data_IF_346690748873
#
_entry.id   IF_346690748873
#
_cell.length_a   1.000
_cell.length_b   1.000
_cell.length_c   1.000
_cell.angle_alpha   90.00
_cell.angle_beta   90.00
_cell.angle_gamma   90.00
#
_symmetry.space_group_name_H-M   'P 1'
#
loop_
_entity.id
_entity.type
_entity.pdbx_description
1 polymer ?
#
# COMPACT_ATOMS: atom_id res chain seq x y z
N UNK A 1 14.99 -11.34 24.65
CA UNK A 1 16.29 -11.54 24.19
C UNK A 1 16.30 -10.17 22.33
N UNK A 2 17.37 -9.29 22.70
CA UNK A 2 17.36 -8.67 21.78
C UNK A 2 18.11 -8.78 20.12
N UNK A 3 16.97 -9.17 19.72
CA UNK A 3 17.20 -8.86 18.15
C UNK A 3 17.64 -8.15 17.50
N UNK A 4 18.68 -8.15 17.30
CA UNK A 4 19.98 -7.32 16.56
C UNK A 4 19.59 -7.56 14.98
N UNK A 5 18.92 -6.49 14.69
CA UNK A 5 17.99 -6.49 13.40
C UNK A 5 19.30 -6.68 12.23
N UNK A 6 20.10 -7.55 11.86
CA UNK A 6 20.89 -7.90 10.66
C UNK A 6 19.89 -6.84 9.45
N UNK A 7 20.66 -5.67 8.60
CA UNK A 7 19.58 -5.22 7.34
C UNK A 7 20.01 -6.47 6.38
N UNK A 8 18.66 -6.58 5.69
CA UNK A 8 18.16 -7.11 4.65
C UNK A 8 19.11 -6.68 3.30
N UNK A 9 19.29 -7.90 2.68
CA UNK A 9 21.06 -7.72 1.89
C UNK A 9 20.47 -7.12 0.45
N UNK A 10 19.75 -5.88 0.30
CA UNK A 10 19.36 -5.60 -0.92
C UNK A 10 19.42 -3.70 -0.84
N UNK A 11 19.68 -3.12 0.55
CA UNK A 11 19.82 -1.65 0.37
C UNK A 11 20.70 -1.55 0.24
N UNK A 12 20.78 -0.36 -0.74
CA UNK A 12 21.67 0.49 -1.52
C UNK A 12 22.67 1.13 -0.62
N UNK A 13 23.73 0.67 0.52
CA UNK A 13 23.94 0.83 1.54
C UNK A 13 25.46 0.32 1.49
N UNK A 14 26.59 1.47 1.04
CA UNK A 14 27.94 0.12 0.67
C UNK A 14 28.62 0.07 2.54
N UNK A 15 29.44 -1.42 2.53
CA UNK A 15 29.91 -1.93 3.49
C UNK A 15 29.75 -1.25 4.50
N UNK A 16 30.42 -0.11 4.40
CA UNK A 16 29.85 0.76 5.74
C UNK A 16 29.14 0.90 6.78
N UNK A 17 27.59 0.91 6.01
CA UNK A 17 26.31 1.32 6.52
C UNK A 17 26.19 0.44 6.82
N UNK A 18 26.56 -0.83 6.82
CA UNK A 18 25.92 -2.17 6.67
C UNK A 18 25.97 -2.67 8.89
N UNK A 19 27.28 -2.03 9.49
CA UNK A 19 27.31 -1.71 10.84
C UNK A 19 26.74 -0.85 11.24
N UNK A 20 25.86 0.23 10.84
CA UNK A 20 25.26 1.26 11.58
C UNK A 20 23.67 0.64 12.08
N UNK A 21 23.22 1.11 13.15
CA UNK A 21 22.16 1.14 13.40
C UNK A 21 21.20 2.00 12.12
N UNK A 22 20.46 0.96 11.75
CA UNK A 22 19.09 1.93 10.75
C UNK A 22 19.16 3.32 10.52
N UNK A 23 18.64 3.95 11.82
CA UNK A 23 17.77 5.38 11.59
C UNK A 23 19.08 6.10 11.71
N UNK A 24 20.62 5.99 12.17
CA UNK A 24 21.67 6.53 11.60
C UNK A 24 21.93 6.69 9.69
N UNK A 25 21.62 5.36 9.47
CA UNK A 25 22.33 4.95 8.28
C UNK A 25 20.92 5.53 7.02
N UNK A 26 19.73 5.62 7.74
CA UNK A 26 18.48 6.24 6.52
C UNK A 26 19.01 8.11 6.96
N UNK A 27 19.05 8.53 8.22
CA UNK A 27 19.72 10.35 8.17
C UNK A 27 20.89 10.16 6.99
N UNK A 28 22.04 9.44 7.45
CA UNK A 28 22.92 9.67 6.27
C UNK A 28 22.51 9.53 4.83
N UNK A 29 21.74 9.01 4.37
CA UNK A 29 21.40 8.32 3.15
C UNK A 29 20.18 9.53 2.75
N UNK A 30 19.93 10.07 3.34
CA UNK A 30 18.58 10.95 3.44
C UNK A 30 19.05 12.69 3.23
N UNK A 31 19.86 12.66 4.33
CA UNK A 31 20.76 14.12 4.36
C UNK A 31 21.97 14.25 3.70
N UNK A 32 22.96 13.61 4.03
CA UNK A 32 23.84 13.80 3.58
C UNK A 32 24.39 14.46 1.71
N UNK A 33 23.83 13.21 1.32
CA UNK A 33 23.92 13.31 -0.60
C UNK A 33 22.62 14.34 -1.18
N UNK A 34 21.73 14.76 -0.03
CA UNK A 34 20.88 15.44 -0.68
C UNK A 34 21.69 17.26 -0.50
N UNK A 35 22.24 17.62 0.81
CA UNK A 35 23.02 18.40 1.37
C UNK A 35 24.63 18.86 0.04
N UNK A 36 24.71 17.32 0.09
CA UNK A 36 26.03 17.37 -0.87
C UNK A 36 25.84 18.38 -2.37
N UNK A 37 24.77 17.30 -2.54
CA UNK A 37 24.20 17.82 -3.95
C UNK A 37 23.57 19.49 -4.30
N UNK A 38 22.58 20.16 -3.13
CA UNK A 38 22.35 21.24 -2.84
C UNK A 38 23.46 22.19 -2.94
N UNK A 39 24.45 22.14 -2.40
CA UNK A 39 26.20 22.71 -1.91
C UNK A 39 26.47 23.14 -3.57
N UNK A 40 26.63 21.87 -4.14
CA UNK A 40 27.09 22.22 -5.58
C UNK A 40 26.17 22.76 -6.97
N UNK A 41 25.53 22.47 -6.26
CA UNK A 41 24.29 23.35 -7.22
C UNK A 41 24.16 24.93 -6.25
N UNK A 42 24.65 24.96 -5.27
CA UNK A 42 24.44 26.48 -4.83
C UNK A 42 26.06 27.60 -5.66
N UNK A 43 27.35 26.32 -5.50
CA UNK A 43 28.32 27.01 -5.92
C UNK A 43 28.38 26.83 -7.83
N UNK A 44 27.19 26.45 -8.16
CA UNK A 44 27.70 26.28 -9.98
C UNK A 44 26.46 27.17 -10.36
N UNK A 45 26.08 28.01 -9.43
CA UNK A 45 24.54 28.89 -9.94
C UNK A 45 24.29 29.48 -8.33
N UNK A 46 25.02 30.77 -8.20
CA UNK A 46 24.17 31.48 -6.75
C UNK A 46 23.15 32.04 -6.91
N UNK A 47 22.16 31.96 -6.94
CA UNK A 47 20.71 32.09 -7.25
C UNK A 47 19.84 32.87 -5.66
N UNK A 48 20.75 32.54 -4.77
CA UNK A 48 19.77 32.62 -3.63
C UNK A 48 20.94 32.80 -2.32
N UNK A 49 20.73 34.13 -1.36
CA UNK A 49 21.25 34.14 -0.64
C UNK A 49 21.91 33.24 0.43
N UNK A 50 22.89 33.37 1.29
CA UNK A 50 23.43 31.96 2.08
C UNK A 50 22.49 31.20 3.46
N UNK A 51 21.07 32.33 3.56
CA UNK A 51 20.23 31.38 4.46
C UNK A 51 19.57 30.31 3.73
N UNK A 52 19.52 30.24 2.05
CA UNK A 52 19.20 29.18 1.72
C UNK A 52 19.72 27.73 1.92
N UNK A 53 20.86 27.88 2.34
CA UNK A 53 21.79 26.70 2.46
C UNK A 53 21.67 26.19 3.53
N UNK A 54 20.61 26.24 4.52
CA UNK A 54 19.92 25.85 5.92
C UNK A 54 18.74 25.52 5.97
N UNK A 55 17.51 26.71 5.58
CA UNK A 55 16.53 26.00 5.28
C UNK A 55 16.23 25.97 3.66
N UNK A 56 16.36 25.05 2.83
CA UNK A 56 15.62 25.31 1.89
C UNK A 56 15.15 23.47 1.54
N UNK A 57 14.55 23.83 0.08
CA UNK A 57 13.69 22.52 -0.19
C UNK A 57 14.04 21.19 -0.19
N UNK A 58 15.65 21.11 0.17
CA UNK A 58 16.62 20.32 -0.23
C UNK A 58 16.60 19.52 1.54
N UNK A 59 16.38 20.35 2.68
CA UNK A 59 15.95 19.51 4.07
C UNK A 59 14.91 19.05 3.54
N UNK A 60 13.57 19.74 3.07
CA UNK A 60 12.22 19.35 2.85
C UNK A 60 12.36 17.67 2.07
N UNK A 61 13.09 17.42 1.06
CA UNK A 61 12.98 16.48 0.53
C UNK A 61 13.59 15.48 1.43
N UNK A 62 14.64 15.93 1.95
CA UNK A 62 15.40 15.13 2.99
C UNK A 62 14.60 14.42 4.26
N UNK A 63 13.37 15.24 4.42
CA UNK A 63 12.94 14.68 5.64
C UNK A 63 11.87 14.00 4.57
N UNK A 64 10.98 14.16 3.87
CA UNK A 64 9.80 13.16 2.90
C UNK A 64 11.25 11.61 2.30
N UNK A 65 12.30 11.99 2.11
CA UNK A 65 13.31 10.93 1.59
C UNK A 65 13.51 9.94 2.73
N UNK A 66 13.61 10.07 4.09
CA UNK A 66 13.76 10.04 5.54
C UNK A 66 12.68 8.85 5.92
N UNK A 67 11.42 9.43 5.54
CA UNK A 67 10.10 8.60 5.63
C UNK A 67 10.05 7.56 4.64
N UNK A 68 10.33 7.73 3.49
CA UNK A 68 10.14 6.82 2.59
C UNK A 68 11.15 5.57 2.70
N UNK A 69 12.55 5.71 3.53
CA UNK A 69 13.22 5.06 4.10
C UNK A 69 12.72 4.11 5.20
N UNK A 70 12.09 4.80 6.01
CA UNK A 70 11.66 4.12 7.12
C UNK A 70 10.35 2.98 6.79
N UNK A 71 9.87 3.91 5.75
CA UNK A 71 8.64 3.25 4.80
C UNK A 71 8.67 1.70 4.36
N UNK A 72 9.76 1.68 3.46
CA UNK A 72 10.35 0.62 3.16
C UNK A 72 10.67 -0.35 4.01
N UNK A 73 11.74 0.12 5.24
CA UNK A 73 11.85 -1.09 6.33
C UNK A 73 10.67 -1.34 6.70
N UNK A 74 9.56 -0.47 7.43
CA UNK A 74 8.54 -1.10 8.30
C UNK A 74 7.68 -1.70 6.86
N UNK A 75 7.55 -1.75 5.65
CA UNK A 75 6.98 -2.56 4.54
C UNK A 75 7.69 -4.53 4.13
N UNK A 76 9.30 -4.36 4.33
CA UNK A 76 9.79 -5.66 3.99
C UNK A 76 9.89 -6.37 5.83
N UNK A 77 9.80 -5.81 6.46
CA UNK A 77 9.74 -6.25 7.89
C UNK A 77 8.28 -7.06 8.41
N UNK A 78 7.20 -6.74 7.56
CA UNK A 78 6.17 -6.74 7.59
C UNK A 78 5.51 -8.13 7.02
N UNK A 79 6.62 -7.81 5.48
CA UNK A 79 6.87 -9.15 4.34
C UNK A 79 7.19 -10.47 5.40
N UNK A 80 7.52 -10.03 5.94
CA UNK A 80 9.11 -11.16 6.48
C UNK A 80 8.14 -11.63 7.22
N UNK A 81 7.12 -11.30 8.38
CA UNK A 81 6.20 -11.42 9.26
C UNK A 81 5.58 -12.48 8.77
N UNK A 82 4.74 -11.96 7.88
CA UNK A 82 3.84 -12.71 6.88
C UNK A 82 4.47 -13.50 6.03
N UNK A 83 5.36 -13.83 5.83
CA UNK A 83 6.40 -15.06 4.85
C UNK A 83 6.45 -16.37 6.48
N UNK A 84 6.85 -16.12 7.45
CA UNK A 84 7.00 -17.01 8.91
C UNK A 84 5.55 -17.45 8.89
N UNK A 85 4.81 -16.71 9.33
CA UNK A 85 3.01 -17.36 9.03
C UNK A 85 2.89 -18.06 8.11
N UNK A 86 3.33 -17.60 6.69
CA UNK A 86 2.67 -18.35 5.63
C UNK A 86 3.29 -19.61 5.29
N UNK A 87 4.65 -19.61 5.98
CA UNK A 87 5.27 -20.79 6.15
C UNK A 87 4.92 -21.90 7.09
N UNK A 88 3.86 -21.43 8.15
CA UNK A 88 3.09 -22.49 9.29
C UNK A 88 1.76 -22.60 8.53
N UNK A 89 1.36 -22.56 7.34
CA UNK A 89 0.51 -23.07 6.88
C UNK A 89 0.14 -23.52 5.55
N UNK A 90 1.72 -23.86 4.51
CA UNK A 90 1.51 -24.70 3.52
C UNK A 90 2.09 -25.98 4.11
N UNK A 91 1.33 -26.33 3.23
CA UNK A 91 1.73 -28.45 3.63
C UNK A 91 3.11 -28.65 2.71
N UNK A 92 3.77 -29.23 3.39
CA UNK A 92 5.37 -29.36 2.58
C UNK A 92 6.55 -28.20 2.70
N UNK A 93 7.59 -28.97 2.55
CA UNK A 93 8.68 -27.49 2.44
C UNK A 93 9.36 -26.77 1.55
N UNK A 94 8.26 -26.09 1.03
CA UNK A 94 8.36 -25.21 -0.38
C UNK A 94 8.76 -24.27 0.67
N UNK A 95 10.19 -24.05 -0.06
CA UNK A 95 11.08 -22.69 -0.24
C UNK A 95 10.00 -21.63 -0.25
N UNK A 96 9.48 -20.73 0.58
CA UNK A 96 8.26 -20.22 0.23
C UNK A 96 9.02 -18.84 0.78
N UNK A 97 9.62 -17.59 -0.08
CA UNK A 97 10.39 -16.09 0.50
C UNK A 97 9.26 -15.38 -0.13
N UNK A 98 8.28 -15.24 0.40
CA UNK A 98 7.97 -13.91 0.46
C UNK A 98 8.23 -12.58 0.68
N UNK A 99 9.60 -12.58 0.80
CA UNK A 99 10.43 -11.40 0.75
C UNK A 99 10.65 -10.38 -0.48
N UNK A 100 10.68 -9.29 -0.46
CA UNK A 100 11.15 -8.71 -1.77
C UNK A 100 12.16 -8.52 -2.19
N UNK A 101 12.51 -9.19 -3.38
CA UNK A 101 14.03 -9.13 -3.98
C UNK A 101 14.38 -7.70 -4.46
N UNK A 102 15.16 -7.23 -3.67
CA UNK A 102 15.93 -6.01 -4.36
C UNK A 102 16.68 -5.88 -5.67
N UNK A 103 16.11 -5.46 -7.05
CA UNK A 103 16.68 -5.56 -7.93
C UNK A 103 17.41 -4.23 -8.29
N UNK A 104 18.36 -3.81 -8.28
CA UNK A 104 18.83 -2.21 -8.86
C UNK A 104 18.65 -2.39 -10.02
N UNK A 105 18.47 -3.42 -10.73
CA UNK A 105 18.24 -2.94 -12.23
C UNK A 105 16.53 -2.45 -12.62
N UNK A 106 15.34 -2.95 -11.95
CA UNK A 106 14.07 -2.75 -11.85
C UNK A 106 14.13 -1.78 -11.20
N UNK A 107 14.93 -0.76 -10.33
CA UNK A 107 14.70 0.48 -9.27
C UNK A 107 15.23 1.19 -10.29
N UNK A 108 16.38 0.96 -11.57
CA UNK A 108 16.64 2.18 -11.95
C UNK A 108 16.01 2.16 -13.48
N UNK A 109 15.11 1.31 -13.72
CA UNK A 109 13.81 1.27 -14.66
C UNK A 109 12.80 2.39 -14.50
N UNK A 110 12.18 2.29 -13.42
CA UNK A 110 11.46 2.82 -12.69
C UNK A 110 12.45 3.86 -12.38
N UNK A 111 12.71 4.55 -12.48
CA UNK A 111 13.21 5.76 -11.85
C UNK A 111 13.82 6.39 -13.68
N UNK A 112 14.19 5.90 -14.25
CA UNK A 112 14.53 6.32 -15.78
C UNK A 112 13.14 6.72 -16.28
N UNK A 113 12.34 5.81 -15.80
CA UNK A 113 10.51 6.03 -16.23
C UNK A 113 9.78 6.83 -15.64
N UNK A 114 10.06 7.29 -14.44
CA UNK A 114 9.23 8.34 -13.76
C UNK A 114 9.81 9.74 -14.06
N UNK A 115 11.26 9.78 -14.19
CA UNK A 115 12.37 10.92 -14.65
C UNK A 115 11.68 11.42 -16.07
N UNK A 116 11.24 10.38 -17.13
CA UNK A 116 10.95 10.74 -18.45
C UNK A 116 9.64 11.13 -18.14
N UNK A 117 8.57 10.75 -17.34
CA UNK A 117 7.67 11.09 -17.37
C UNK A 117 7.03 12.61 -16.98
N UNK A 118 8.27 12.81 -15.73
CA UNK A 118 7.88 14.09 -15.21
C UNK A 118 8.93 15.46 -16.42
N UNK A 119 9.41 14.72 -16.85
CA UNK A 119 9.83 15.30 -17.51
C UNK A 119 9.44 15.82 -18.89
N UNK A 120 8.03 15.00 -19.59
CA UNK A 120 7.11 15.38 -20.07
C UNK A 120 6.16 16.27 -19.87
N UNK A 121 5.57 16.07 -18.53
CA UNK A 121 4.56 16.70 -18.19
C UNK A 121 5.11 18.08 -17.01
N UNK A 122 6.93 18.72 -17.25
CA UNK A 122 7.14 19.46 -16.80
C UNK A 122 8.47 19.72 -17.69
N UNK A 123 8.69 20.07 -18.27
CA UNK A 123 9.69 20.30 -19.75
C UNK A 123 11.42 20.66 -18.71
N UNK A 124 12.15 20.09 -18.94
CA UNK A 124 13.64 20.78 -17.50
C UNK A 124 14.04 21.19 -18.87
N UNK A 125 15.06 22.44 -18.35
CA UNK A 125 15.79 22.87 -19.26
C UNK A 125 17.14 22.06 -19.23
N UNK A 126 17.55 21.88 -20.73
CA UNK A 126 18.50 21.07 -21.14
C UNK A 126 20.31 22.22 -20.67
N UNK A 127 20.18 23.08 -20.53
CA UNK A 127 20.95 23.86 -20.28
C UNK A 127 21.81 23.87 -18.76
N UNK A 128 23.05 23.58 -18.56
CA UNK A 128 23.87 23.13 -17.05
C UNK A 128 23.02 24.69 -16.39
N UNK A 129 23.22 25.81 -16.51
CA UNK A 129 22.52 26.71 -15.72
C UNK A 129 20.86 26.35 -15.37
N UNK A 130 20.37 25.96 -16.10
CA UNK A 130 19.30 25.79 -15.87
C UNK A 130 18.72 24.83 -15.06
N UNK A 131 19.37 23.38 -15.36
CA UNK A 131 19.86 22.39 -14.54
C UNK A 131 19.82 22.41 -12.95
N UNK A 132 21.16 23.39 -12.71
CA UNK A 132 21.14 23.83 -11.62
C UNK A 132 20.04 24.82 -10.92
N UNK A 133 20.13 25.88 -11.92
CA UNK A 133 19.09 26.51 -11.26
C UNK A 133 17.40 26.07 -10.46
N UNK A 134 16.87 25.17 -10.92
CA UNK A 134 15.78 24.42 -10.53
C UNK A 134 15.70 22.79 -9.77
N UNK A 135 17.32 22.81 -9.07
CA UNK A 135 17.30 21.68 -7.89
C UNK A 135 17.32 20.63 -8.30
N UNK A 136 17.71 20.18 -9.82
CA UNK A 136 17.31 18.97 -10.56
C UNK A 136 18.40 17.69 -9.91
N UNK A 137 18.56 17.98 -9.67
CA UNK A 137 20.52 16.85 -9.41
C UNK A 137 19.46 16.42 -7.96
N UNK A 138 19.07 17.32 -6.85
CA UNK A 138 18.67 16.89 -5.77
C UNK A 138 17.04 16.04 -6.08
N UNK A 139 16.27 16.87 -6.84
CA UNK A 139 15.23 16.12 -7.46
C UNK A 139 15.28 14.68 -7.98
N UNK A 140 16.54 14.75 -8.86
CA UNK A 140 16.53 13.62 -9.31
C UNK A 140 17.08 12.23 -8.33
N UNK A 141 17.99 12.84 -7.55
CA UNK A 141 18.08 11.99 -6.04
C UNK A 141 17.12 11.40 -5.59
N UNK A 142 15.68 12.40 -5.03
CA UNK A 142 14.52 12.28 -4.61
C UNK A 142 14.22 11.00 -5.77
N UNK A 143 13.74 11.59 -6.42
CA UNK A 143 12.92 10.55 -7.43
C UNK A 143 13.31 8.76 -7.33
N UNK A 144 15.04 8.87 -7.67
CA UNK A 144 15.12 7.35 -7.32
C UNK A 144 15.00 7.01 -5.90
N UNK A 145 14.94 7.59 -4.74
CA UNK A 145 14.47 6.86 -3.26
C UNK A 145 12.89 6.28 -3.53
N UNK A 146 12.32 7.54 -4.64
CA UNK A 146 11.03 7.25 -4.61
C UNK A 146 10.53 6.01 -5.49
N UNK A 147 11.30 5.96 -6.61
CA UNK A 147 11.18 4.35 -7.05
C UNK A 147 11.88 3.00 -6.54
N UNK A 148 12.63 3.45 -5.56
CA UNK A 148 13.02 2.29 -4.95
C UNK A 148 11.98 1.65 -3.91
N UNK A 149 10.88 3.18 -3.40
CA UNK A 149 10.22 2.89 -2.65
C UNK A 149 9.13 2.37 -3.49
N UNK A 150 8.21 2.87 -4.57
CA UNK A 150 7.41 2.27 -5.55
C UNK A 150 7.53 0.58 -5.98
N UNK A 151 9.17 0.26 -6.20
CA UNK A 151 9.30 -0.89 -6.13
C UNK A 151 9.10 -2.11 -5.09
N UNK A 152 9.41 -1.51 -3.76
CA UNK A 152 9.20 -2.20 -2.67
C UNK A 152 7.89 -2.23 -2.50
N UNK A 153 7.44 -1.25 -2.67
CA UNK A 153 5.63 -1.44 -2.74
C UNK A 153 5.15 -2.43 -3.49
N UNK A 154 5.66 -2.12 -4.59
CA UNK A 154 4.99 -3.00 -5.72
C UNK A 154 4.79 -4.79 -5.52
N UNK A 155 6.47 -4.92 -5.04
CA UNK A 155 6.68 -5.88 -5.14
C UNK A 155 5.92 -6.82 -4.07
N UNK A 156 6.18 -6.15 -2.83
CA UNK A 156 5.45 -6.22 -1.25
C UNK A 156 3.71 -6.74 -2.03
N UNK A 157 3.46 -5.72 -2.78
CA UNK A 157 1.57 -5.79 -3.14
C UNK A 157 1.52 -7.26 -3.65
N UNK A 158 2.36 -7.64 -4.69
CA UNK A 158 2.57 -8.79 -5.99
C UNK A 158 2.76 -9.60 -5.24
N UNK A 159 3.71 -9.73 -3.97
CA UNK A 159 4.23 -11.03 -3.29
C UNK A 159 2.73 -12.02 -2.20
N UNK A 160 2.19 -10.70 -1.50
CA UNK A 160 0.60 -11.26 -1.13
C UNK A 160 -0.28 -11.37 -2.19
N UNK A 161 -0.68 -11.01 -3.57
CA UNK A 161 -1.09 -11.69 -4.72
C UNK A 161 -0.69 -12.88 -4.60
N UNK A 162 0.49 -13.42 -4.79
CA UNK A 162 0.96 -14.52 -4.98
C UNK A 162 1.07 -15.42 -3.95
N UNK A 163 1.17 -15.02 -2.53
CA UNK A 163 0.46 -16.20 -1.41
C UNK A 163 -0.40 -16.30 -1.30
N UNK A 164 -1.59 -15.35 -2.21
CA UNK A 164 -3.12 -15.77 -2.35
C UNK A 164 -3.40 -17.58 -3.38
N UNK A 165 -2.30 -17.08 -4.19
CA UNK A 165 -2.53 -18.37 -5.22
C UNK A 165 -1.39 -19.90 -4.38
N UNK A 166 -1.36 -19.73 -3.25
CA UNK A 166 -0.44 -21.02 -2.84
C UNK A 166 -1.22 -21.77 -2.44
N UNK A 167 -0.91 -22.91 -2.19
CA UNK A 167 -2.22 -24.19 -1.82
C UNK A 167 -2.05 -23.99 0.08
N UNK A 168 -2.45 -23.10 0.83
CA UNK A 168 -2.40 -23.54 2.09
C UNK A 168 -3.65 -24.53 2.54
N UNK A 169 -3.19 -25.04 3.66
CA UNK A 169 -4.19 -25.56 4.57
C UNK A 169 -5.25 -24.86 5.46
N UNK A 170 -5.91 -24.32 4.62
CA UNK A 170 -7.32 -23.48 5.45
C UNK A 170 -7.85 -24.15 6.80
N UNK A 171 -7.95 -23.37 7.82
CA UNK A 171 -8.43 -23.37 8.90
C UNK A 171 -9.72 -24.07 9.09
N UNK A 172 -10.32 -24.87 9.75
CA UNK A 172 -11.61 -25.00 9.98
C UNK A 172 -12.36 -23.77 9.99
N UNK A 173 -13.64 -23.98 9.09
CA UNK A 173 -14.60 -22.34 9.07
C UNK A 173 -15.21 -22.43 10.97
N UNK A 174 -15.19 -23.35 11.43
CA UNK A 174 -15.89 -23.15 12.90
C UNK A 174 -14.61 -22.51 13.77
N UNK A 175 -13.55 -22.03 13.42
CA UNK A 175 -12.26 -21.76 14.23
C UNK A 175 -12.09 -20.61 13.65
N UNK A 176 -12.20 -20.03 12.52
CA UNK A 176 -12.10 -18.78 11.79
C UNK A 176 -13.09 -18.45 10.80
N UNK A 177 -13.80 -17.54 10.61
CA UNK A 177 -14.74 -17.69 8.96
C UNK A 177 -13.92 -16.70 8.40
N UNK A 178 -12.63 -16.26 8.72
CA UNK A 178 -11.84 -16.18 7.55
C UNK A 178 -10.70 -17.06 7.25
N UNK A 179 -10.86 -17.94 7.64
CA UNK A 179 -10.10 -19.72 7.29
C UNK A 179 -8.68 -19.00 7.42
N UNK A 180 -8.23 -18.11 8.51
CA UNK A 180 -6.61 -17.66 8.89
C UNK A 180 -5.88 -16.37 7.96
N UNK A 181 -7.15 -16.20 6.92
CA UNK A 181 -6.29 -15.19 6.09
C UNK A 181 -6.59 -13.56 6.14
N UNK A 182 -7.25 -13.47 7.47
CA UNK A 182 -7.46 -12.24 8.21
C UNK A 182 -5.91 -11.10 8.06
N UNK A 183 -4.63 -12.27 8.54
CA UNK A 183 -3.40 -11.61 8.92
C UNK A 183 -2.93 -10.72 7.06
N UNK A 184 -2.70 -11.46 6.18
CA UNK A 184 -3.04 -11.20 5.04
C UNK A 184 -3.70 -10.04 4.45
N UNK A 185 -5.02 -10.06 4.97
CA UNK A 185 -5.89 -8.61 4.26
C UNK A 185 -5.47 -7.78 4.89
N UNK A 186 -5.25 -7.93 6.79
CA UNK A 186 -5.02 -6.24 7.17
C UNK A 186 -3.31 -6.03 7.20
N UNK A 187 -2.30 -6.51 6.66
CA UNK A 187 -1.29 -6.29 6.24
C UNK A 187 -1.33 -5.36 4.62
N UNK A 188 -2.13 -5.78 4.03
CA UNK A 188 -1.97 -5.34 2.87
C UNK A 188 -2.35 -3.78 2.96
N UNK A 189 -3.96 -4.10 4.14
CA UNK A 189 -4.66 -2.36 4.45
C UNK A 189 -3.64 -1.62 4.96
N UNK A 190 -2.83 -1.92 5.58
CA UNK A 190 -1.81 -1.47 6.25
C UNK A 190 -0.56 -0.32 5.06
N UNK A 191 -0.31 -1.57 4.60
CA UNK A 191 0.57 -1.00 3.28
C UNK A 191 -0.02 -0.31 2.40
N UNK A 192 -1.28 -0.13 2.24
CA UNK A 192 -2.02 0.81 1.88
C UNK A 192 -2.24 1.91 2.28
N UNK A 193 -2.14 2.07 3.64
CA UNK A 193 -2.27 3.50 4.40
C UNK A 193 -1.26 4.08 4.56
N UNK A 194 -0.14 3.04 4.83
CA UNK A 194 1.24 3.70 4.43
C UNK A 194 1.37 4.77 3.32
N UNK A 195 0.97 3.92 2.18
CA UNK A 195 1.24 4.94 1.02
C UNK A 195 0.21 6.23 0.36
N UNK A 196 -1.14 6.04 1.12
CA UNK A 196 -1.91 6.96 0.93
C UNK A 196 -1.52 8.33 1.81
N UNK A 197 -0.71 7.74 2.90
CA UNK A 197 0.16 9.14 3.73
C UNK A 197 0.75 9.91 2.79
N UNK A 198 1.58 9.41 1.11
CA UNK A 198 2.90 9.98 0.93
C UNK A 198 1.92 11.08 -0.22
N UNK A 199 1.03 10.77 -1.00
CA UNK A 199 0.11 11.97 -1.81
C UNK A 199 -0.18 13.13 -1.03
N UNK A 200 -0.46 12.73 0.18
CA UNK A 200 -0.85 13.94 1.13
C UNK A 200 0.22 14.81 1.35
N UNK A 201 1.42 14.28 2.10
CA UNK A 201 2.43 15.10 2.66
C UNK A 201 2.89 16.22 1.54
N UNK A 202 2.82 15.42 0.12
CA UNK A 202 3.39 15.99 -1.44
C UNK A 202 2.20 17.39 -1.33
N UNK A 203 1.17 16.93 -1.49
CA UNK A 203 0.04 18.31 -1.87
C UNK A 203 0.37 19.27 -0.35
N UNK A 204 0.68 18.52 0.88
CA UNK A 204 0.47 19.78 1.78
C UNK A 204 2.04 20.87 1.66
N UNK A 205 3.13 19.84 1.26
CA UNK A 205 4.49 20.57 1.37
C UNK A 205 4.38 21.67 -0.35
N UNK A 206 3.72 21.16 -1.22
CA UNK A 206 2.96 22.15 -2.66
C UNK A 206 1.89 23.11 -2.14
N UNK A 207 1.78 23.20 -1.14
CA UNK A 207 0.78 24.25 -0.44
C UNK A 207 1.83 25.92 0.34
N UNK A 208 3.05 25.23 0.83
CA UNK A 208 3.39 25.97 1.63
C UNK A 208 4.86 26.33 1.08
N UNK A 209 5.10 27.47 0.45
CA UNK A 209 5.98 27.93 -0.15
C UNK A 209 7.04 28.67 0.90
N UNK A 210 8.17 28.25 1.36
CA UNK A 210 8.90 29.38 2.57
C UNK A 210 10.01 30.01 2.13
N UNK A 211 10.19 31.13 1.91
CA UNK A 211 11.28 32.22 1.54
C UNK A 211 11.80 32.61 2.60
N UNK A 212 13.47 32.28 2.83
CA UNK A 212 13.91 33.08 3.79
C UNK A 212 14.99 33.96 3.52
N UNK A 213 14.73 35.56 3.78
CA UNK A 213 15.46 36.40 3.16
C UNK A 213 16.47 37.13 3.97
N UNK A 214 17.40 37.39 4.33
CA UNK A 214 18.59 37.73 5.07
C UNK A 214 18.79 39.03 4.62
N UNK A 215 18.68 39.98 5.27
CA UNK A 215 18.17 40.16 6.69
C UNK A 215 16.85 40.51 6.74
N UNK A 216 15.69 39.89 6.19
CA UNK A 216 14.52 40.46 5.90
C UNK A 216 13.52 39.51 6.65
N UNK A 217 13.70 38.17 7.03
CA UNK A 217 13.00 37.25 7.96
C UNK A 217 12.45 36.07 6.76
N UNK A 218 11.05 35.76 7.87
CA UNK A 218 10.61 34.56 7.33
C UNK A 218 9.66 34.73 6.09
N UNK A 219 9.07 34.57 5.54
CA UNK A 219 8.12 34.83 4.69
C UNK A 219 7.73 33.28 4.40
N UNK A 220 6.14 32.80 5.01
CA UNK A 220 5.20 31.82 4.69
C UNK A 220 4.62 32.36 3.22
N UNK A 221 4.38 32.09 1.76
CA UNK A 221 4.15 31.83 0.97
C UNK A 221 2.98 30.69 0.72
N UNK A 222 1.33 30.67 0.63
CA UNK A 222 0.72 29.88 -0.01
C UNK A 222 1.40 29.75 -1.62
N UNK A 223 1.67 28.42 -1.49
CA UNK A 223 2.26 27.63 -3.11
C UNK A 223 1.11 27.57 -4.11
N UNK A 224 1.51 27.30 -5.66
CA UNK A 224 0.86 27.60 -6.38
C UNK A 224 0.46 25.77 -7.22
N UNK A 225 -0.69 25.24 -7.12
CA UNK A 225 -0.80 23.96 -7.16
C UNK A 225 -0.67 24.15 -8.95
N UNK A 226 0.70 23.92 -9.92
CA UNK A 226 0.59 23.77 -11.60
C UNK A 226 -0.51 22.52 -11.76
N UNK A 227 -1.07 22.72 -13.38
CA UNK A 227 -1.73 21.27 -13.87
C UNK A 227 -1.48 20.23 -13.58
N UNK A 228 0.10 20.18 -14.19
CA UNK A 228 1.21 18.77 -14.08
C UNK A 228 1.04 18.49 -12.83
N UNK A 229 1.35 18.89 -11.82
CA UNK A 229 1.49 17.81 -10.86
C UNK A 229 0.04 17.78 -10.08
N UNK A 230 -0.84 18.13 -10.21
CA UNK A 230 -2.02 17.26 -10.05
C UNK A 230 -2.20 15.88 -11.06
N UNK A 231 -1.92 16.18 -12.32
CA UNK A 231 -1.82 14.93 -13.12
C UNK A 231 -0.65 14.43 -12.40
N UNK A 232 0.19 14.26 -12.25
CA UNK A 232 1.78 13.75 -11.56
C UNK A 232 0.97 13.16 -10.23
N UNK A 233 0.33 13.46 -9.45
CA UNK A 233 -0.21 13.17 -8.43
C UNK A 233 -1.80 12.62 -8.60
N UNK A 234 -2.44 12.61 -9.24
CA UNK A 234 -3.59 11.98 -9.93
C UNK A 234 -3.14 10.43 -10.40
N UNK A 235 -2.16 10.45 -11.22
CA UNK A 235 -1.59 9.19 -11.47
C UNK A 235 -0.70 8.24 -10.68
N UNK A 236 0.12 8.69 -9.79
CA UNK A 236 0.72 8.19 -8.17
C UNK A 236 -0.44 7.68 -7.12
N UNK A 237 -1.48 8.09 -7.13
CA UNK A 237 -2.64 7.86 -6.36
C UNK A 237 -3.16 6.79 -7.12
N UNK A 238 -3.49 6.69 -8.64
CA UNK A 238 -3.50 6.03 -9.57
C UNK A 238 -3.07 4.65 -9.18
N UNK A 239 -2.08 4.80 -9.49
CA UNK A 239 -0.62 3.42 -9.23
C UNK A 239 -0.82 2.81 -7.91
N UNK A 240 -1.16 3.50 -7.08
CA UNK A 240 -1.21 3.31 -5.33
C UNK A 240 -3.12 2.02 -5.50
N UNK A 241 -3.42 2.48 -5.73
CA UNK A 241 -5.00 1.98 -6.00
C UNK A 241 -4.89 0.91 -6.48
N UNK A 242 -4.59 0.42 -7.99
CA UNK A 242 -4.58 -0.38 -8.66
C UNK A 242 -3.88 -1.13 -8.11
N UNK A 243 -2.22 -1.18 -7.61
CA UNK A 243 -1.52 -2.14 -6.63
C UNK A 243 -2.11 -2.35 -5.19
N UNK A 244 -2.95 -1.62 -4.73
CA UNK A 244 -3.76 -2.11 -3.53
C UNK A 244 -4.83 -3.44 -3.97
N UNK A 245 -5.65 -2.87 -4.96
CA UNK A 245 -6.64 -4.74 -5.63
C UNK A 245 -5.77 -5.57 -5.86
N UNK A 246 -4.85 -5.46 -6.27
CA UNK A 246 -4.11 -6.87 -6.80
C UNK A 246 -4.18 -8.04 -5.47
N UNK A 247 -3.85 -7.77 -4.12
CA UNK A 247 -3.90 -8.22 -3.54
C UNK A 247 -5.55 -8.84 -3.25
N UNK A 248 -6.09 -7.92 -3.12
CA UNK A 248 -7.47 -8.05 -3.07
C UNK A 248 -8.25 -9.29 -4.05
N UNK A 249 -7.69 -9.46 -4.87
CA UNK A 249 -8.66 -9.65 -6.40
C UNK A 249 -8.08 -11.43 -5.75
N UNK A 250 -6.62 -11.51 -5.31
CA UNK A 250 -6.30 -12.62 -5.07
C UNK A 250 -6.77 -13.46 -3.87
N UNK A 251 -6.83 -12.64 -2.90
CA UNK A 251 -7.75 -13.47 -1.92
C UNK A 251 -8.88 -13.72 -1.72
N UNK A 252 -9.52 -12.65 -2.61
CA UNK A 252 -11.02 -12.83 -2.79
C UNK A 252 -11.05 -13.98 -3.92
N UNK A 253 -10.52 -14.01 -4.72
CA UNK A 253 -10.80 -15.11 -5.50
C UNK A 253 -10.55 -16.93 -4.95
N UNK A 254 -9.71 -17.15 -3.87
CA UNK A 254 -9.96 -18.04 -2.75
C UNK A 254 -10.51 -18.13 -2.26
N UNK A 255 -11.13 -17.24 -1.73
CA UNK A 255 -12.25 -16.94 -0.41
C UNK A 255 -13.32 -17.78 -0.61
N UNK A 256 -13.63 -17.17 -2.15
CA UNK A 256 -14.81 -17.76 -2.90
C UNK A 256 -14.44 -19.28 -3.34
N UNK A 257 -13.27 -19.71 -3.95
CA UNK A 257 -12.75 -21.29 -3.86
C UNK A 257 -13.00 -22.08 -3.01
N UNK A 258 -12.59 -21.75 -1.65
CA UNK A 258 -12.93 -22.38 -0.58
C UNK A 258 -14.37 -22.70 -0.01
N UNK A 259 -14.79 -21.25 -0.61
CA UNK A 259 -16.54 -21.80 0.40
C UNK A 259 -17.00 -22.05 -0.74
N UNK A 260 -16.74 -22.46 -2.23
CA UNK A 260 -17.06 -23.55 -3.51
C UNK A 260 -16.70 -24.86 -3.01
N UNK A 261 -15.86 -25.09 -2.79
CA UNK A 261 -15.55 -26.41 -1.93
C UNK A 261 -15.91 -27.01 -0.84
N UNK A 262 -16.29 -26.22 -0.08
CA UNK A 262 -17.14 -25.95 1.51
C UNK A 262 -18.48 -26.59 0.62
N UNK A 263 -19.38 -26.33 0.05
CA UNK A 263 -20.64 -26.03 -0.31
C UNK A 263 -20.68 -27.12 -1.09
N UNK A 264 -19.98 -27.67 -2.32
CA UNK A 264 -19.42 -28.55 -2.62
C UNK A 264 -19.76 -29.96 -1.70
N UNK A 265 -19.14 -30.12 -0.77
CA UNK A 265 -19.09 -31.10 0.16
C UNK A 265 -20.69 -31.21 0.53
N UNK A 266 -21.05 -29.77 1.07
CA UNK A 266 -22.38 -30.25 1.73
C UNK A 266 -23.87 -30.05 0.82
N UNK A 267 -23.63 -29.57 -0.35
CA UNK A 267 -24.56 -29.92 -1.35
C UNK A 267 -24.97 -31.22 -1.63
N UNK A 268 -24.42 -32.32 -1.89
CA UNK A 268 -25.16 -33.85 -2.23
C UNK A 268 -25.42 -34.63 -0.90
N UNK A 269 -24.71 -33.76 0.22
CA UNK A 269 -25.44 -34.38 1.60
C UNK A 269 -26.96 -34.23 1.86
N UNK A 270 -27.07 -32.42 1.26
CA UNK A 270 -28.36 -31.94 1.38
C UNK A 270 -29.41 -32.04 0.43
N UNK A 271 -29.56 -32.62 -0.78
CA UNK A 271 -29.72 -32.92 -1.71
C UNK A 271 -30.54 -34.02 -1.43
N UNK A 272 -29.53 -35.40 -0.90
CA UNK A 272 -29.85 -36.60 -0.18
C UNK A 272 -30.72 -36.66 0.56
N UNK A 273 -31.15 -35.88 1.85
CA UNK A 273 -31.51 -35.71 2.62
C UNK A 273 -33.25 -34.74 2.22
N UNK A 274 -33.26 -33.74 1.20
CA UNK A 274 -34.18 -33.23 1.04
C UNK A 274 -35.10 -34.42 0.02
N UNK A 275 -34.64 -35.04 -0.83
CA UNK A 275 -34.72 -36.40 -1.17
C UNK A 275 -35.56 -36.96 -0.83
N UNK A 276 -34.89 -37.74 0.45
CA UNK A 276 -35.13 -38.91 1.57
C UNK A 276 -36.44 -37.87 2.03
N UNK A 277 -36.75 -36.74 2.35
CA UNK A 277 -37.68 -36.37 2.97
C UNK A 277 -38.93 -36.46 2.47
N UNK A 278 -38.67 -35.84 0.75
CA UNK A 278 -39.81 -35.70 -0.33
C UNK A 278 -40.74 -36.76 -0.51
N UNK A 279 -39.86 -38.42 -0.59
CA UNK A 279 -39.97 -39.25 -1.06
C UNK A 279 -41.12 -39.88 0.20
N UNK A 280 -40.46 -40.07 1.10
CA UNK A 280 -41.51 -40.33 2.40
C UNK A 280 -42.79 -39.31 2.40
N UNK A 281 -43.04 -38.30 2.27
CA UNK A 281 -43.61 -37.42 2.31
C UNK A 281 -44.77 -37.55 0.92
N UNK A 282 -44.58 -38.16 -0.14
CA UNK A 282 -45.02 -38.53 -0.64
C UNK A 282 -45.86 -39.95 -1.09
N UNK A 283 -45.19 -41.06 0.27
CA UNK A 283 -45.37 -42.43 0.42
C UNK A 283 -46.39 -42.41 1.37
N UNK A 284 -46.86 -41.45 2.07
CA UNK A 284 -47.36 -41.87 3.39
C UNK A 284 -48.87 -41.96 3.43
N UNK A 285 -49.45 -43.13 3.53
CA UNK A 285 -50.31 -43.30 4.51
C UNK A 285 -50.48 -42.92 6.09
N UNK A 286 -51.91 -42.82 6.12
CA UNK A 286 -52.27 -41.70 7.50
C UNK A 286 -52.22 -43.00 8.53
N UNK A 287 -51.30 -42.55 9.12
CA UNK A 287 -51.48 -42.71 11.07
C UNK A 287 -50.47 -42.51 11.67
N UNK A 288 -49.44 -43.06 11.33
CA UNK A 288 -48.20 -43.23 12.91
C UNK A 288 -47.01 -42.29 12.40
N UNK A 289 -47.14 -41.16 11.78
CA UNK A 289 -45.85 -40.40 11.43
C UNK A 289 -45.64 -39.34 11.86
N UNK A 290 -47.01 -38.56 13.07
CA UNK A 290 -46.26 -37.23 13.34
C UNK A 290 -45.19 -36.96 14.14
N UNK A 291 -44.43 -38.00 14.92
CA UNK A 291 -43.38 -37.80 15.75
C UNK A 291 -42.54 -38.09 14.94
N UNK A 292 -42.21 -38.53 14.00
CA UNK A 292 -41.24 -38.84 13.05
C UNK A 292 -40.85 -37.40 12.11
N UNK A 293 -42.63 -36.63 11.72
CA UNK A 293 -43.00 -35.83 10.97
C UNK A 293 -42.42 -34.31 12.10
N UNK A 294 -42.08 -34.10 12.93
CA UNK A 294 -41.68 -33.23 13.95
C UNK A 294 -40.36 -33.60 13.90
N UNK A 295 -39.69 -34.32 14.23
CA UNK A 295 -37.82 -34.77 14.14
C UNK A 295 -37.56 -34.07 12.84
N UNK A 296 -38.51 -34.50 11.50
CA UNK A 296 -37.87 -34.36 10.71
C UNK A 296 -38.02 -32.98 10.27
N UNK A 297 -38.96 -31.55 10.84
CA UNK A 297 -39.02 -30.90 10.90
C UNK A 297 -38.29 -29.97 11.23
N UNK A 298 -37.48 -30.18 12.57
CA UNK A 298 -36.07 -30.31 13.32
C UNK A 298 -35.44 -30.05 12.61
N UNK A 299 -34.87 -30.88 12.02
CA UNK A 299 -33.55 -31.71 11.13
C UNK A 299 -33.67 -30.66 10.21
N UNK A 300 -34.51 -30.45 9.22
CA UNK A 300 -35.02 -28.85 7.98
C UNK A 300 -34.48 -27.49 8.78
N UNK A 301 -35.12 -27.56 9.79
CA UNK A 301 -34.37 -26.30 10.62
C UNK A 301 -33.27 -26.04 11.08
N UNK A 302 -32.79 -27.10 11.80
CA UNK A 302 -30.84 -27.28 11.66
C UNK A 302 -30.24 -26.97 10.41
N UNK A 303 -30.82 -27.98 9.30
CA UNK A 303 -30.54 -27.58 7.68
C UNK A 303 -30.57 -25.75 7.47
N UNK A 304 -31.70 -25.29 7.64
CA UNK A 304 -31.58 -23.63 7.19
C UNK A 304 -30.70 -23.31 8.08
N UNK A 305 -30.35 -22.95 9.43
CA UNK A 305 -29.77 -22.27 10.62
C UNK A 305 -28.27 -22.89 9.69
N UNK A 306 -27.88 -24.04 8.99
CA UNK A 306 -26.87 -24.15 8.52
C UNK A 306 -26.71 -23.30 7.45
N UNK A 307 -27.75 -23.34 6.46
CA UNK A 307 -27.54 -22.34 5.17
C UNK A 307 -27.16 -21.08 5.70
N UNK A 308 -28.34 -20.72 6.34
CA UNK A 308 -28.26 -19.30 7.35
C UNK A 308 -26.66 -18.53 7.70
N UNK A 309 -25.57 -20.05 8.33
CA UNK A 309 -24.54 -19.53 8.71
C UNK A 309 -23.25 -19.51 7.67
N UNK A 310 -24.10 -20.15 6.47
CA UNK A 310 -22.97 -20.52 5.49
C UNK A 310 -23.52 -18.90 4.32
N UNK A 311 -24.42 -18.19 4.34
CA UNK A 311 -24.29 -16.79 3.69
C UNK A 311 -23.59 -16.07 4.83
N UNK A 312 -23.98 -15.91 5.85
CA UNK A 312 -23.12 -15.53 6.85
C UNK A 312 -21.40 -15.44 6.50
N UNK A 313 -21.15 -16.35 5.54
CA UNK A 313 -19.28 -16.46 5.41
C UNK A 313 -19.01 -14.86 5.01
N UNK A 314 -18.25 -14.22 5.07
CA UNK A 314 -17.70 -12.94 4.35
C UNK A 314 -17.35 -12.93 3.62
N UNK A 315 -17.65 -12.81 2.29
CA UNK A 315 -17.32 -12.98 1.26
C UNK A 315 -16.05 -11.76 0.95
N UNK A 316 -15.68 -10.38 1.59
CA UNK A 316 -14.44 -10.12 1.21
C UNK A 316 -13.86 -10.11 2.38
N UNK A 317 -12.22 -10.09 2.91
CA UNK A 317 -11.53 -10.12 3.91
C UNK A 317 -11.27 -8.62 4.55
N UNK A 318 -12.47 -7.83 4.05
CA UNK A 318 -12.49 -7.23 4.50
C UNK A 318 -14.03 -5.93 4.35
N UNK A 319 -14.09 -5.14 5.83
CA UNK A 319 -15.52 -4.38 5.32
C UNK A 319 -15.35 -2.97 4.58
N UNK A 320 -16.61 -2.44 3.44
CA UNK A 320 -16.50 -1.99 2.39
C UNK A 320 -16.22 -0.38 3.65
N UNK A 321 -16.48 0.08 4.98
CA UNK A 321 -16.55 0.90 5.50
C UNK A 321 -15.10 1.44 5.63
N UNK A 322 -13.93 0.68 5.06
CA UNK A 322 -12.88 0.53 5.46
C UNK A 322 -12.38 1.02 4.14
N UNK A 323 -12.89 0.43 2.86
CA UNK A 323 -11.88 0.91 1.72
C UNK A 323 -13.25 2.33 1.52
N UNK A 324 -14.15 2.98 1.94
CA UNK A 324 -14.62 3.88 1.70
C UNK A 324 -13.63 5.19 2.78
N UNK A 325 -13.74 4.93 3.85
CA UNK A 325 -12.85 5.82 4.80
C UNK A 325 -11.42 6.19 4.34
N UNK A 326 -10.79 5.41 3.70
CA UNK A 326 -9.43 5.19 3.01
C UNK A 326 -9.52 6.09 1.60
N UNK A 327 -10.49 5.87 0.57
CA UNK A 327 -10.67 6.51 -0.26
C UNK A 327 -11.10 7.92 -0.28
N UNK A 328 -11.92 8.59 1.05
CA UNK A 328 -12.08 9.77 1.36
C UNK A 328 -10.78 10.38 1.95
N UNK A 329 -10.10 9.73 2.86
CA UNK A 329 -8.44 10.23 3.17
C UNK A 329 -7.67 10.37 2.10
N UNK A 330 -7.61 9.57 0.92
CA UNK A 330 -7.04 9.92 -0.22
C UNK A 330 -7.03 10.63 -0.90
N UNK A 331 -8.58 11.18 -1.38
CA UNK A 331 -8.83 12.16 -2.27
C UNK A 331 -9.38 13.76 -1.49
N UNK A 332 -10.00 13.57 -0.60
CA UNK A 332 -9.90 14.91 0.45
C UNK A 332 -8.84 15.82 0.63
N UNK A 333 -7.86 15.47 1.04
CA UNK A 333 -6.96 16.63 1.05
C UNK A 333 -6.66 17.28 -0.52
N UNK A 334 -6.21 16.55 -1.63
CA UNK A 334 -6.05 17.24 -3.12
C UNK A 334 -7.36 17.81 -3.35
N UNK A 335 -8.45 17.49 -2.85
CA UNK A 335 -10.21 18.32 -3.47
C UNK A 335 -9.81 19.79 -2.27
N UNK A 336 -9.44 19.82 -0.92
CA UNK A 336 -9.67 20.75 -0.34
C UNK A 336 -8.45 21.90 -0.68
N UNK A 337 -7.27 21.36 -1.16
CA UNK A 337 -6.67 21.87 -1.77
C UNK A 337 -7.15 23.09 -2.70
N UNK A 338 -7.52 22.31 -4.03
CA UNK A 338 -8.51 22.58 -5.08
C UNK A 338 -9.40 23.95 -4.65
N UNK A 339 -10.24 23.29 -3.74
CA UNK A 339 -11.51 24.34 -3.29
C UNK A 339 -10.65 25.65 -2.76
N UNK A 340 -9.52 25.48 -1.81
CA UNK A 340 -8.72 26.75 -0.95
C UNK A 340 -8.20 27.59 -2.15
N UNK A 341 -7.70 26.68 -2.92
CA UNK A 341 -7.36 27.78 -4.83
C UNK A 341 -8.49 28.37 -5.05
N UNK A 342 -9.38 27.55 -5.39
CA UNK A 342 -10.58 28.47 -6.59
C UNK A 342 -11.25 29.41 -5.38
N UNK A 343 -11.36 29.02 -4.01
CA UNK A 343 -11.72 30.52 -2.80
C UNK A 343 -10.69 31.32 -2.58
N UNK A 344 -9.70 31.56 -2.62
CA UNK A 344 -8.48 32.07 -2.86
C UNK A 344 -8.64 33.39 -4.04
N UNK A 345 -8.45 32.75 -5.35
CA UNK A 345 -8.61 32.96 -6.24
C UNK A 345 -10.08 33.82 -6.94
N UNK A 346 -11.37 33.62 -6.30
CA UNK A 346 -12.40 34.11 -5.85
C UNK A 346 -12.41 35.37 -5.16
N UNK A 347 -11.59 35.63 -4.05
CA UNK A 347 -11.51 36.66 -3.13
C UNK A 347 -10.12 37.47 -3.53
N UNK A 348 -9.67 37.09 -4.57
CA UNK A 348 -8.66 38.21 -4.76
C UNK A 348 -8.69 39.05 -6.01
N UNK A 349 -9.98 38.31 -6.86
CA UNK A 349 -10.61 39.20 -7.95
C UNK A 349 -11.59 39.83 -7.61
N UNK A 350 -11.89 40.29 -6.26
CA UNK A 350 -12.73 41.60 -5.96
C UNK A 350 -12.17 42.10 -4.92
#
# INVERSE_FOLDING_TARGET
>A
MKSEGCAPNGFLVGGFLRTLPFWLGAVIVSFVPTKILSTIEYLLAPSQGIGSLILDEALVLSLVMLYFLYTMRYITRRIDRLSEYAKGMSPGDTTLHLGTPYRPSRVLLIWVVLLGALTLLSPIPFTIEGVVSNHILVFSYFVLILASFLWTYGSSMLAIYRAGKLPFQLKPFTEDRTLGLKPFGTASMRLASVYAIFPIIVTLLQLITINVEVPGGVTVGLGSFRTSDLVILGGLILVGVVLFLLPLIGIHRRLQDARRQELNWITPRYTSLVQRLKDKMTHSDELENVNEKDALASELSIVRQIESDIHRIQTWPFDIGVITRLATVLVLPPILGVIARIMILIFLRI
#
